data_IF_476345685519
#
_entry.id   IF_476345685519
#
_cell.length_a   1.000
_cell.length_b   1.000
_cell.length_c   1.000
_cell.angle_alpha   90.00
_cell.angle_beta   90.00
_cell.angle_gamma   90.00
#
_symmetry.space_group_name_H-M   'P 1'
#
loop_
_entity.id
_entity.type
_entity.pdbx_description
1 polymer ?
#
# COMPACT_ATOMS: atom_id res chain seq x y z
N UNK A 1 -6.25 -1.62 -7.83
CA UNK A 1 -5.43 -1.68 -8.18
C UNK A 1 -4.98 -3.52 -8.08
N UNK A 2 -4.78 -3.91 -8.91
CA UNK A 2 -4.43 -5.38 -9.56
C UNK A 2 -2.99 -5.63 -9.06
N UNK A 3 -2.54 -6.23 -8.03
CA UNK A 3 -0.96 -6.30 -8.13
C UNK A 3 -1.20 -8.09 -8.21
N UNK A 4 -0.56 -8.46 -9.53
CA UNK A 4 0.13 -9.35 -9.61
C UNK A 4 0.88 -10.12 -8.74
N UNK A 5 1.24 -11.85 -8.73
CA UNK A 5 2.43 -11.95 -7.66
C UNK A 5 3.81 -11.76 -8.11
N UNK A 6 3.98 -10.50 -7.49
CA UNK A 6 4.92 -9.31 -7.79
C UNK A 6 5.21 -8.89 -6.92
N UNK A 7 6.70 -7.76 -6.62
CA UNK A 7 6.57 -7.42 -5.32
C UNK A 7 5.78 -5.99 -5.06
N UNK A 8 5.49 -5.70 -3.57
CA UNK A 8 5.15 -4.53 -3.38
C UNK A 8 5.12 -3.84 -4.02
N UNK A 9 4.21 -2.80 -4.59
CA UNK A 9 4.35 -2.08 -5.47
C UNK A 9 5.00 -0.74 -4.17
N UNK A 10 6.08 0.17 -4.56
CA UNK A 10 6.28 1.35 -3.77
C UNK A 10 5.20 2.30 -3.68
N UNK A 11 5.45 2.86 -2.65
CA UNK A 11 4.35 3.82 -2.53
C UNK A 11 4.36 5.37 -3.39
N UNK A 12 3.57 5.81 -3.47
CA UNK A 12 3.74 6.86 -4.20
C UNK A 12 4.58 8.36 -3.32
N UNK A 13 5.27 9.10 -4.20
CA UNK A 13 6.30 10.33 -3.75
C UNK A 13 5.40 11.11 -2.91
N UNK A 14 4.25 11.17 -3.18
CA UNK A 14 3.21 12.65 -2.63
C UNK A 14 2.73 11.84 -1.06
N UNK A 15 2.53 10.30 -0.78
CA UNK A 15 2.40 9.87 0.11
C UNK A 15 3.29 10.11 1.05
N UNK A 16 4.51 9.91 0.87
CA UNK A 16 5.66 9.94 1.61
C UNK A 16 6.32 11.31 1.75
N UNK A 17 5.71 12.29 0.89
CA UNK A 17 5.76 13.95 0.51
C UNK A 17 4.67 14.66 1.81
N UNK A 18 3.37 13.56 1.88
CA UNK A 18 2.72 14.04 2.94
C UNK A 18 3.12 13.81 4.41
N UNK A 19 3.29 12.97 4.51
CA UNK A 19 4.38 12.51 5.87
C UNK A 19 5.23 13.06 6.08
N UNK A 20 6.20 13.61 5.03
CA UNK A 20 7.44 14.09 5.91
C UNK A 20 6.94 15.48 6.18
N UNK A 21 6.03 16.31 5.38
CA UNK A 21 5.44 17.47 5.66
C UNK A 21 4.24 17.41 6.76
N UNK A 22 3.75 16.25 7.25
CA UNK A 22 2.60 17.12 8.42
C UNK A 22 3.22 17.14 9.99
N UNK A 23 2.39 18.28 10.12
CA UNK A 23 2.77 18.95 11.66
C UNK A 23 3.44 18.39 12.26
N UNK A 24 2.80 16.80 12.51
CA UNK A 24 3.19 15.76 13.58
C UNK A 24 3.55 14.56 12.89
N UNK A 25 4.81 14.04 12.78
CA UNK A 25 5.25 12.61 12.30
C UNK A 25 4.00 11.99 12.49
N UNK A 26 3.35 11.09 11.97
CA UNK A 26 1.84 9.95 12.36
C UNK A 26 2.52 8.79 12.48
N UNK A 27 2.10 7.93 12.88
CA UNK A 27 2.29 6.68 13.54
C UNK A 27 1.90 5.75 12.28
N UNK A 28 2.53 5.11 11.67
CA UNK A 28 2.23 4.07 10.75
C UNK A 28 1.65 2.77 10.83
N UNK A 29 0.63 2.10 10.87
CA UNK A 29 0.12 0.76 10.91
C UNK A 29 0.37 0.11 9.72
N UNK A 30 1.41 -0.64 8.96
CA UNK A 30 1.10 -1.41 8.08
C UNK A 30 0.23 -2.25 8.10
N UNK A 31 -1.07 -2.43 6.69
CA UNK A 31 -2.14 -3.35 6.42
C UNK A 31 -2.33 -3.52 5.24
N UNK A 32 -1.59 -5.20 5.45
CA UNK A 32 -1.82 -6.00 3.88
C UNK A 32 -2.97 -6.42 4.32
N UNK A 33 -3.33 -6.83 3.02
CA UNK A 33 -4.90 -7.62 2.09
C UNK A 33 -4.49 -8.27 0.82
N UNK A 34 -5.30 -9.41 0.88
CA UNK A 34 -4.91 -10.38 0.00
C UNK A 34 -6.43 -11.38 -0.26
N UNK A 35 -6.28 -11.29 -1.57
CA UNK A 35 -7.95 -12.13 -2.07
C UNK A 35 -8.89 -10.86 -2.35
N UNK A 36 -8.54 -9.33 -2.37
CA UNK A 36 -10.05 -8.61 -2.38
C UNK A 36 -9.54 -8.55 -4.09
N UNK A 37 -8.83 -9.02 -4.91
CA UNK A 37 -8.52 -8.77 -5.91
C UNK A 37 -9.51 -9.86 -6.84
N UNK A 38 -9.67 -11.27 -6.23
CA UNK A 38 -10.89 -12.52 -6.58
C UNK A 38 -11.63 -11.59 -6.33
N UNK A 39 -12.29 -11.00 -5.22
CA UNK A 39 -13.80 -10.67 -4.78
C UNK A 39 -14.27 -9.21 -5.98
N UNK A 40 -13.35 -8.30 -6.36
CA UNK A 40 -13.62 -7.77 -7.18
C UNK A 40 -12.51 -7.51 -8.37
N UNK A 41 -12.77 -8.46 -9.29
CA UNK A 41 -11.43 -8.31 -10.10
C UNK A 41 -11.42 -7.14 -11.02
N UNK A 42 -10.31 -6.55 -11.67
CA UNK A 42 -10.31 -5.19 -12.52
C UNK A 42 -10.84 -6.01 -13.93
N UNK A 43 -10.48 -7.08 -14.32
CA UNK A 43 -10.89 -7.74 -15.50
C UNK A 43 -11.82 -8.98 -15.06
N UNK A 44 -12.81 -9.20 -14.83
CA UNK A 44 -13.98 -10.53 -15.38
C UNK A 44 -14.12 -11.16 -16.37
N UNK A 45 -15.69 -10.34 -16.85
CA UNK A 45 -16.06 -10.50 -18.09
C UNK A 45 -16.53 -9.40 -19.34
N UNK A 46 -15.83 -9.67 -20.22
CA UNK A 46 -15.26 -9.09 -21.47
C UNK A 46 -14.29 -7.68 -21.14
N UNK A 47 -13.27 -7.85 -20.25
CA UNK A 47 -12.30 -7.26 -19.63
C UNK A 47 -13.10 -6.10 -18.93
N UNK A 48 -14.28 -6.01 -18.29
CA UNK A 48 -15.00 -5.13 -17.18
C UNK A 48 -14.93 -5.78 -15.72
N UNK A 49 -15.04 -4.61 -14.31
CA UNK A 49 -15.34 -5.22 -13.39
C UNK A 49 -16.47 -5.72 -12.87
N UNK A 50 -17.27 -6.59 -12.53
CA UNK A 50 -18.28 -7.31 -12.07
C UNK A 50 -19.21 -5.91 -11.47
N UNK A 51 -20.63 -6.33 -11.89
CA UNK A 51 -21.03 -5.12 -11.37
C UNK A 51 -21.30 -5.13 -9.47
N UNK A 52 -20.76 -6.07 -8.79
CA UNK A 52 -20.91 -6.63 -7.22
C UNK A 52 -20.28 -7.27 -7.08
N UNK A 53 -19.24 -7.16 -6.13
CA UNK A 53 -18.57 -8.04 -5.01
C UNK A 53 -18.59 -10.29 -5.41
N UNK A 54 -17.85 -10.54 -6.04
CA UNK A 54 -18.33 -12.30 -5.66
C UNK A 54 -18.40 -12.59 -5.17
N UNK A 55 -18.87 -13.33 -4.50
CA UNK A 55 -18.50 -13.98 -3.78
C UNK A 55 -18.25 -15.54 -3.39
N UNK A 56 -18.19 -16.10 -1.65
CA UNK A 56 -16.95 -17.43 -1.72
C UNK A 56 -15.90 -16.93 -2.09
N UNK A 57 -15.03 -15.57 -1.77
CA UNK A 57 -13.43 -15.46 -1.98
C UNK A 57 -12.67 -15.48 -0.83
N UNK A 58 -11.33 -16.21 -0.45
CA UNK A 58 -11.15 -16.19 0.64
C UNK A 58 -10.26 -14.68 0.80
N UNK A 59 -10.28 -14.19 1.78
CA UNK A 59 -9.43 -12.86 1.89
C UNK A 59 -8.57 -13.03 3.30
N UNK A 60 -7.18 -13.22 2.99
CA UNK A 60 -6.86 -12.55 4.80
C UNK A 60 -6.08 -11.23 4.46
N UNK A 61 -5.98 -10.70 5.83
CA UNK A 61 -5.66 -9.41 6.46
C UNK A 61 -4.86 -9.88 7.63
N UNK A 62 -3.52 -9.16 7.39
CA UNK A 62 -2.51 -9.02 8.23
C UNK A 62 -2.15 -7.70 8.52
N UNK A 63 -2.24 -7.45 9.97
CA UNK A 63 -2.00 -6.27 10.53
C UNK A 63 -0.38 -6.31 11.07
N UNK A 64 0.76 -5.47 10.74
CA UNK A 64 1.58 -5.41 11.18
C UNK A 64 1.93 -4.23 12.59
N UNK A 65 3.03 -4.55 13.32
CA UNK A 65 2.84 -3.23 14.10
C UNK A 65 3.39 -2.18 13.96
N UNK A 66 2.90 -1.53 14.99
CA UNK A 66 2.58 0.47 14.93
C UNK A 66 4.36 0.73 14.77
N UNK A 67 4.48 1.39 13.66
CA UNK A 67 6.05 1.82 13.34
C UNK A 67 6.00 3.25 13.17
N UNK A 68 7.17 4.20 13.82
CA UNK A 68 7.05 5.80 13.90
C UNK A 68 8.51 6.15 12.86
N UNK A 69 8.59 6.73 11.87
CA UNK A 69 9.18 7.67 10.92
C UNK A 69 10.15 8.28 11.60
N UNK A 70 11.73 8.13 11.71
CA UNK A 70 12.70 8.95 11.79
C UNK A 70 13.21 9.65 11.03
N UNK A 71 12.13 11.06 10.25
CA UNK A 71 12.38 11.87 9.40
C UNK A 71 13.63 12.55 9.07
N UNK A 72 14.65 12.78 10.09
CA UNK A 72 15.44 13.22 9.95
C UNK A 72 16.46 12.60 9.50
N UNK A 73 16.76 10.51 9.75
CA UNK A 73 17.22 10.34 9.45
C UNK A 73 17.00 9.57 8.03
N UNK A 74 15.83 9.57 7.93
CA UNK A 74 15.46 8.92 6.18
C UNK A 74 15.99 9.95 5.00
N UNK A 75 15.99 11.42 5.65
CA UNK A 75 16.27 12.58 4.88
C UNK A 75 18.12 12.40 4.66
N UNK A 76 18.56 12.09 5.73
CA UNK A 76 20.16 11.51 5.74
C UNK A 76 20.58 10.90 4.71
N UNK A 77 19.55 9.66 5.04
CA UNK A 77 20.17 8.88 4.14
C UNK A 77 19.51 8.69 2.60
N UNK A 78 18.42 9.46 2.29
CA UNK A 78 17.97 9.82 0.71
C UNK A 78 18.96 11.20 0.25
N UNK A 79 19.70 11.70 0.80
CA UNK A 79 21.00 12.74 0.43
C UNK A 79 21.90 12.11 0.35
N UNK A 80 22.44 11.01 1.29
CA UNK A 80 23.58 9.97 1.18
C UNK A 80 23.48 9.36 -0.23
N UNK A 81 22.43 8.49 -1.08
CA UNK A 81 22.23 7.64 -1.75
C UNK A 81 22.01 8.68 -2.79
N UNK A 82 22.23 9.83 -3.10
CA UNK A 82 21.79 10.60 -4.07
C UNK A 82 22.99 11.47 -4.84
N UNK A 83 23.87 11.00 -4.18
CA UNK A 83 25.55 11.42 -5.13
C UNK A 83 25.73 10.15 -5.21
#
# INVERSE_FOLDING_TARGET
VCQEDAPIRRLKWGTASLIARAPVTPIVLPIIHHGFEKVMPENYAFGRRPPVPLWNQEIKIVIGEPMEFNLPELREMALSQSR
#
